data_IF_655822737915
#
_entry.id   IF_655822737915
#
_cell.length_a   1.000
_cell.length_b   1.000
_cell.length_c   1.000
_cell.angle_alpha   90.00
_cell.angle_beta   90.00
_cell.angle_gamma   90.00
#
_symmetry.space_group_name_H-M   'P 1'
#
loop_
_entity.id
_entity.type
_entity.pdbx_description
1 polymer ?
#
# COMPACT_ATOMS: atom_id res chain seq x y z
N UNK A 1 15.54 18.61 18.39
CA UNK A 1 14.32 18.28 17.79
C UNK A 1 15.06 16.97 17.26
N UNK A 2 15.23 15.87 18.22
CA UNK A 2 16.19 14.57 18.52
C UNK A 2 15.42 13.80 19.11
N UNK A 3 13.49 13.06 18.90
CA UNK A 3 13.19 12.30 19.96
C UNK A 3 11.71 11.93 19.47
N UNK A 4 11.56 10.86 18.11
CA UNK A 4 10.33 10.77 18.10
C UNK A 4 10.44 9.78 17.06
N UNK A 5 11.89 8.66 16.80
CA UNK A 5 12.19 7.35 16.14
C UNK A 5 12.07 6.17 16.66
N UNK A 6 10.96 6.17 17.54
CA UNK A 6 11.21 4.93 17.73
C UNK A 6 9.33 5.01 18.15
N UNK A 7 8.91 3.89 17.20
CA UNK A 7 7.32 3.65 17.47
C UNK A 7 6.75 2.58 16.91
N UNK A 8 7.44 1.75 16.19
CA UNK A 8 6.96 0.27 15.96
C UNK A 8 7.68 -0.99 16.39
N UNK A 9 9.04 -0.31 16.33
CA UNK A 9 10.14 -1.80 16.61
C UNK A 9 9.93 -1.93 18.27
N UNK A 10 9.59 -0.65 18.58
CA UNK A 10 9.86 -0.57 20.42
C UNK A 10 8.42 -1.17 20.83
N UNK A 11 7.70 -1.36 20.19
CA UNK A 11 6.43 -2.06 20.48
C UNK A 11 6.41 -3.76 20.18
N UNK A 12 6.73 -3.81 18.86
CA UNK A 12 7.23 -4.96 18.71
C UNK A 12 8.19 -5.52 19.78
N UNK A 13 9.29 -4.90 19.94
CA UNK A 13 9.90 -5.68 21.02
C UNK A 13 9.47 -6.20 22.31
N UNK A 14 8.23 -4.61 22.69
CA UNK A 14 7.88 -4.99 23.79
C UNK A 14 6.93 -6.80 24.05
N UNK A 15 6.69 -6.95 22.85
CA UNK A 15 6.19 -8.03 22.31
C UNK A 15 7.02 -9.42 21.79
N UNK A 16 8.12 -9.02 21.63
CA UNK A 16 9.26 -10.56 22.28
C UNK A 16 9.44 -11.22 20.53
N UNK A 17 8.84 -10.71 19.07
CA UNK A 17 8.74 -11.64 18.32
C UNK A 17 10.29 -11.04 16.89
N UNK A 18 11.24 -11.04 17.33
CA UNK A 18 12.31 -10.85 16.16
C UNK A 18 13.13 -12.39 16.14
N UNK A 19 13.33 -12.57 14.85
CA UNK A 19 14.12 -13.67 14.16
C UNK A 19 14.13 -14.93 14.49
N UNK A 20 14.46 -15.24 12.93
CA UNK A 20 14.78 -17.28 13.38
C UNK A 20 15.18 -17.10 11.68
N UNK A 21 16.86 -17.85 11.24
CA UNK A 21 17.06 -18.14 10.18
C UNK A 21 18.05 -19.34 10.99
N UNK A 22 18.07 -20.66 9.89
CA UNK A 22 18.86 -21.98 10.06
C UNK A 22 19.01 -21.81 8.58
N UNK A 23 20.19 -22.59 8.32
CA UNK A 23 20.85 -22.76 7.11
C UNK A 23 21.39 -25.32 7.16
N UNK A 24 21.34 -25.15 6.28
CA UNK A 24 22.16 -26.37 5.67
C UNK A 24 21.83 -26.63 4.20
N UNK A 25 22.75 -27.65 3.50
CA UNK A 25 23.58 -28.32 3.58
C UNK A 25 24.57 -28.72 2.39
N UNK A 26 26.34 -28.76 2.42
CA UNK A 26 26.30 -29.69 1.31
C UNK A 26 26.40 -31.09 0.68
N UNK A 27 26.73 -31.64 -0.16
CA UNK A 27 27.72 -31.82 -1.03
C UNK A 27 27.77 -33.08 -1.75
N UNK A 28 28.70 -33.33 -2.88
CA UNK A 28 29.19 -34.40 -3.62
C UNK A 28 29.72 -34.05 -4.83
N UNK A 29 31.23 -34.24 -4.92
CA UNK A 29 31.89 -34.24 -6.34
C UNK A 29 31.99 -36.02 -6.30
N UNK A 30 32.10 -35.89 -8.04
CA UNK A 30 32.12 -37.13 -8.90
C UNK A 30 32.72 -36.90 -10.12
N UNK A 31 33.97 -37.67 -10.64
CA UNK A 31 34.49 -38.22 -11.41
C UNK A 31 34.32 -37.68 -13.19
N UNK A 32 34.93 -37.16 -13.87
CA UNK A 32 34.44 -36.75 -15.33
C UNK A 32 34.95 -37.36 -16.45
N UNK A 33 34.27 -37.63 -17.40
CA UNK A 33 34.67 -38.40 -18.56
C UNK A 33 34.99 -37.01 -19.69
N UNK A 34 36.62 -37.38 -20.39
CA UNK A 34 36.81 -36.35 -21.23
C UNK A 34 36.10 -36.29 -22.15
N UNK A 35 34.92 -36.75 -23.30
CA UNK A 35 33.79 -36.13 -24.26
C UNK A 35 32.71 -35.42 -23.50
N UNK A 36 32.28 -35.88 -21.77
CA UNK A 36 32.04 -35.12 -21.20
C UNK A 36 32.50 -33.94 -20.86
N UNK A 37 33.87 -33.15 -20.79
CA UNK A 37 34.03 -32.14 -20.62
C UNK A 37 34.12 -31.40 -21.66
N UNK A 38 33.74 -31.46 -22.63
CA UNK A 38 33.61 -30.36 -23.79
C UNK A 38 31.45 -29.99 -23.43
N UNK A 39 31.00 -30.88 -23.09
CA UNK A 39 29.37 -31.00 -22.48
C UNK A 39 29.51 -29.83 -21.86
N UNK A 40 29.92 -30.02 -20.50
CA UNK A 40 30.13 -29.49 -19.68
C UNK A 40 30.72 -28.16 -19.40
N UNK A 41 32.05 -28.10 -20.35
CA UNK A 41 32.70 -26.32 -20.45
C UNK A 41 31.30 -25.85 -21.08
N UNK A 42 30.63 -26.01 -21.97
CA UNK A 42 29.48 -25.45 -22.82
C UNK A 42 28.06 -25.61 -21.42
N UNK A 43 27.91 -25.80 -20.57
CA UNK A 43 26.76 -25.69 -19.81
C UNK A 43 26.88 -24.98 -18.67
N UNK A 44 28.56 -25.47 -18.13
CA UNK A 44 29.39 -24.45 -17.47
C UNK A 44 29.72 -23.10 -18.13
N UNK A 45 29.62 -22.81 -19.39
CA UNK A 45 29.62 -21.28 -19.94
C UNK A 45 28.10 -21.11 -19.63
N UNK A 46 27.28 -21.67 -20.28
CA UNK A 46 25.73 -21.32 -20.40
C UNK A 46 25.09 -21.24 -18.57
N UNK A 47 25.85 -21.80 -17.74
CA UNK A 47 25.39 -21.62 -16.18
C UNK A 47 25.51 -19.96 -15.72
N UNK A 48 26.91 -20.23 -16.15
CA UNK A 48 27.66 -19.17 -15.67
C UNK A 48 27.19 -17.24 -16.22
N UNK A 49 26.39 -17.50 -17.72
CA UNK A 49 25.92 -17.14 -18.35
C UNK A 49 24.42 -16.54 -17.86
N UNK A 50 23.67 -17.76 -17.40
CA UNK A 50 22.50 -17.31 -16.51
C UNK A 50 22.86 -16.77 -15.43
N UNK A 51 23.38 -17.12 -14.85
CA UNK A 51 23.79 -16.93 -13.17
C UNK A 51 23.89 -15.26 -13.17
N UNK A 52 25.02 -15.08 -14.56
CA UNK A 52 25.26 -13.28 -14.48
C UNK A 52 24.07 -12.61 -15.08
N UNK A 53 23.07 -13.10 -16.17
CA UNK A 53 22.13 -12.84 -16.04
C UNK A 53 21.13 -12.39 -15.10
N UNK A 54 20.51 -13.45 -14.20
CA UNK A 54 19.71 -13.42 -12.89
C UNK A 54 20.43 -12.28 -11.87
N UNK A 55 21.56 -12.14 -11.96
CA UNK A 55 22.78 -11.24 -10.88
C UNK A 55 22.09 -9.89 -11.76
N UNK A 56 22.38 -9.92 -12.96
CA UNK A 56 21.97 -8.11 -13.46
C UNK A 56 20.75 -7.66 -13.50
N UNK A 57 19.79 -8.82 -13.44
CA UNK A 57 18.34 -8.97 -13.38
C UNK A 57 17.85 -8.62 -11.72
N UNK A 58 18.57 -9.16 -10.77
CA UNK A 58 18.51 -8.89 -9.15
C UNK A 58 19.44 -7.05 -9.17
N UNK A 59 20.32 -7.12 -9.95
CA UNK A 59 20.73 -5.00 -9.73
C UNK A 59 19.69 -4.24 -10.07
N UNK A 60 18.87 -4.66 -11.78
CA UNK A 60 17.75 -3.87 -12.53
C UNK A 60 16.57 -3.82 -11.31
N UNK A 61 16.26 -5.00 -10.40
CA UNK A 61 14.94 -4.67 -9.86
C UNK A 61 15.48 -3.78 -8.34
N UNK A 62 16.65 -3.89 -7.76
CA UNK A 62 17.04 -3.14 -6.37
C UNK A 62 16.88 -1.68 -6.98
N UNK A 63 17.66 -1.50 -8.30
CA UNK A 63 17.58 -0.25 -9.08
C UNK A 63 16.27 0.38 -9.12
N UNK A 64 15.38 -0.20 -9.52
CA UNK A 64 14.00 0.31 -9.59
C UNK A 64 13.23 0.27 -8.41
N UNK A 65 13.28 -0.92 -7.40
CA UNK A 65 13.12 -0.05 -6.08
C UNK A 65 13.64 0.95 -5.72
N UNK A 66 15.05 1.29 -5.54
CA UNK A 66 15.86 2.36 -4.96
C UNK A 66 14.68 3.82 -5.78
N UNK A 67 14.79 3.61 -7.49
CA UNK A 67 14.41 4.63 -8.20
C UNK A 67 12.98 4.85 -7.89
N UNK A 68 12.28 3.92 -7.48
CA UNK A 68 10.64 4.11 -7.18
C UNK A 68 10.41 4.76 -5.60
N UNK A 69 11.46 3.87 -4.56
CA UNK A 69 11.23 4.67 -3.61
C UNK A 69 11.50 5.83 -3.32
N UNK A 70 12.56 6.29 -4.16
CA UNK A 70 13.12 7.95 -4.56
C UNK A 70 11.97 8.82 -4.55
N UNK A 71 11.49 8.03 -5.85
CA UNK A 71 10.17 9.02 -6.96
C UNK A 71 9.06 9.28 -5.95
N UNK A 72 8.57 8.61 -5.08
CA UNK A 72 7.53 7.98 -3.97
C UNK A 72 7.61 9.04 -3.19
N UNK A 73 8.89 8.77 -2.38
CA UNK A 73 9.39 10.03 -1.06
C UNK A 73 9.55 11.70 -1.89
N UNK A 74 9.78 11.83 -3.21
CA UNK A 74 9.99 13.16 -3.69
C UNK A 74 8.73 13.59 -3.82
N UNK A 75 7.59 12.61 -4.17
CA UNK A 75 5.85 13.00 -4.54
C UNK A 75 5.35 12.97 -3.33
N UNK A 76 5.63 12.32 -2.25
CA UNK A 76 5.40 12.93 -0.44
C UNK A 76 5.59 14.15 -0.56
N UNK A 77 6.90 14.78 -0.50
CA UNK A 77 7.06 15.79 -0.33
C UNK A 77 6.93 17.00 -1.27
N UNK A 78 6.96 16.76 -2.64
CA UNK A 78 6.41 17.97 -3.73
C UNK A 78 5.00 18.19 -3.38
N UNK A 79 3.82 17.58 -3.19
CA UNK A 79 2.57 17.28 -2.86
C UNK A 79 2.16 17.73 -1.66
N UNK A 80 2.81 17.71 -0.32
CA UNK A 80 2.63 18.37 0.57
C UNK A 80 3.17 19.73 0.74
N UNK A 81 3.92 20.15 -0.34
CA UNK A 81 4.08 22.20 -0.28
C UNK A 81 2.92 22.53 -1.09
N UNK A 82 2.62 21.80 -2.14
CA UNK A 82 1.33 22.17 -2.96
C UNK A 82 0.07 22.89 -1.98
N UNK A 83 -0.56 21.31 -1.31
CA UNK A 83 -1.28 21.22 -0.48
C UNK A 83 -1.59 22.50 0.66
N UNK A 84 0.06 23.00 0.78
CA UNK A 84 0.04 24.20 2.05
C UNK A 84 -0.16 25.37 1.22
N UNK A 85 -0.17 25.52 -0.03
CA UNK A 85 -0.14 26.75 -0.71
C UNK A 85 1.17 27.46 -0.84
N UNK A 86 1.98 26.80 -0.61
CA UNK A 86 3.71 27.40 -0.87
C UNK A 86 3.63 28.70 -2.03
N UNK A 87 4.27 29.53 -1.89
CA UNK A 87 5.08 30.29 -3.36
C UNK A 87 5.92 30.11 -4.29
N UNK A 88 5.19 29.67 -5.56
CA UNK A 88 6.20 29.68 -6.63
C UNK A 88 7.62 29.25 -6.67
N UNK A 89 8.27 30.74 -5.92
CA UNK A 89 9.58 30.78 -5.74
C UNK A 89 9.94 29.90 -4.80
N UNK A 90 9.75 29.15 -3.61
CA UNK A 90 10.05 27.95 -2.94
C UNK A 90 9.97 26.93 -3.85
N UNK A 91 9.09 26.42 -4.66
CA UNK A 91 9.16 24.90 -5.03
C UNK A 91 10.36 25.42 -6.62
N UNK A 92 11.10 26.26 -6.62
CA UNK A 92 12.23 26.13 -7.42
C UNK A 92 13.55 25.72 -7.14
N UNK A 93 13.67 26.22 -6.24
CA UNK A 93 14.88 25.89 -5.14
C UNK A 93 15.18 24.46 -4.76
N UNK A 94 13.71 24.24 -4.53
CA UNK A 94 13.73 22.74 -4.04
C UNK A 94 13.70 21.78 -4.84
N UNK A 95 12.97 22.20 -6.24
CA UNK A 95 13.24 21.33 -7.94
C UNK A 95 14.39 21.86 -7.78
N UNK A 96 15.27 22.29 -7.65
CA UNK A 96 16.86 22.46 -7.65
C UNK A 96 17.48 21.38 -6.93
N UNK A 97 17.42 21.38 -5.66
CA UNK A 97 17.68 20.05 -4.71
C UNK A 97 16.87 18.29 -5.12
N UNK A 98 16.06 18.77 -5.66
CA UNK A 98 15.39 17.40 -6.21
C UNK A 98 16.15 16.94 -7.43
N UNK A 99 16.66 17.92 -8.38
CA UNK A 99 17.45 17.89 -9.15
C UNK A 99 18.79 17.10 -9.06
N UNK A 100 19.69 17.54 -7.94
CA UNK A 100 20.53 16.87 -7.06
C UNK A 100 20.73 15.77 -6.95
N UNK A 101 19.86 15.41 -6.00
CA UNK A 101 19.15 13.79 -5.22
C UNK A 101 19.02 13.51 -6.50
N UNK A 102 18.42 13.32 -7.29
CA UNK A 102 17.82 12.70 -8.75
C UNK A 102 19.49 12.05 -8.85
N UNK A 103 20.13 12.92 -9.53
CA UNK A 103 21.22 12.88 -10.25
C UNK A 103 22.14 12.42 -9.15
N UNK A 104 22.19 12.86 -8.03
CA UNK A 104 23.22 11.85 -7.13
C UNK A 104 22.83 10.35 -7.02
N UNK A 105 21.40 10.11 -6.69
CA UNK A 105 21.04 8.38 -6.55
C UNK A 105 21.30 8.06 -8.06
N UNK A 106 20.66 8.35 -9.25
CA UNK A 106 21.41 8.31 -10.68
C UNK A 106 22.68 7.78 -10.56
N UNK A 107 23.64 8.76 -10.48
CA UNK A 107 25.05 8.42 -10.28
C UNK A 107 25.67 7.29 -9.59
N UNK A 108 25.07 7.24 -8.21
CA UNK A 108 25.30 6.32 -7.31
C UNK A 108 25.20 4.72 -7.77
N UNK A 109 23.98 4.69 -8.22
CA UNK A 109 23.26 3.81 -9.03
C UNK A 109 24.20 2.96 -10.44
N UNK A 110 24.24 4.08 -10.79
CA UNK A 110 25.00 3.79 -12.36
C UNK A 110 26.25 3.32 -11.81
N UNK A 111 27.00 3.59 -11.11
CA UNK A 111 28.31 3.79 -10.42
C UNK A 111 28.75 2.52 -9.89
N UNK A 112 27.59 1.66 -9.21
CA UNK A 112 27.15 0.72 -8.03
C UNK A 112 27.27 -0.56 -9.14
N UNK A 113 26.99 -0.51 -10.28
CA UNK A 113 26.82 -1.82 -11.20
C UNK A 113 27.37 -1.59 -13.00
N UNK A 114 28.46 -1.62 -13.34
CA UNK A 114 29.42 -1.93 -14.31
C UNK A 114 28.54 -1.58 -16.01
N UNK A 115 28.94 -1.77 -16.93
CA UNK A 115 28.46 -1.44 -18.51
C UNK A 115 27.20 -1.49 -19.03
N UNK A 116 26.85 -2.56 -18.43
CA UNK A 116 25.10 -2.80 -19.09
C UNK A 116 24.22 -2.21 -18.30
N UNK A 117 24.19 -0.56 -17.92
CA UNK A 117 23.61 -0.27 -17.53
C UNK A 117 23.49 1.66 -18.44
N UNK A 118 24.28 1.13 -19.00
CA UNK A 118 24.20 2.50 -19.80
C UNK A 118 23.00 3.26 -20.57
N UNK A 119 21.95 2.26 -21.11
CA UNK A 119 21.35 2.43 -21.90
C UNK A 119 19.60 3.02 -21.30
N UNK A 120 20.07 2.13 -19.41
CA UNK A 120 19.02 2.80 -18.46
C UNK A 120 19.58 4.19 -18.10
N UNK A 121 20.62 4.54 -17.77
CA UNK A 121 21.30 5.77 -17.48
C UNK A 121 20.77 7.07 -18.92
N UNK A 122 20.77 6.46 -20.02
CA UNK A 122 20.86 7.26 -21.16
C UNK A 122 19.08 7.83 -21.23
N UNK A 123 18.02 6.79 -20.92
CA UNK A 123 16.65 6.52 -21.30
C UNK A 123 16.26 7.56 -19.97
N UNK A 124 16.81 7.64 -18.97
CA UNK A 124 16.81 8.26 -17.54
C UNK A 124 17.00 9.60 -17.52
N UNK A 125 18.38 10.13 -17.87
CA UNK A 125 18.62 11.32 -18.93
C UNK A 125 17.96 12.07 -19.69
N UNK A 126 17.72 11.12 -20.95
CA UNK A 126 17.04 11.59 -21.87
C UNK A 126 15.29 11.99 -21.10
N UNK A 127 14.42 11.10 -20.67
CA UNK A 127 13.53 11.61 -20.07
C UNK A 127 13.66 12.62 -18.98
N UNK A 128 14.32 12.90 -18.66
CA UNK A 128 14.52 13.89 -17.38
C UNK A 128 14.96 15.25 -18.26
N UNK A 129 15.70 15.05 -18.97
CA UNK A 129 15.60 15.95 -19.90
C UNK A 129 14.87 16.65 -20.89
N UNK A 130 14.54 16.10 -21.57
CA UNK A 130 13.26 16.68 -22.14
C UNK A 130 12.14 17.33 -21.01
N UNK A 131 11.78 16.47 -19.60
CA UNK A 131 11.09 17.28 -18.91
C UNK A 131 11.33 18.53 -18.41
N UNK A 132 13.23 18.99 -17.62
CA UNK A 132 13.37 20.13 -17.46
C UNK A 132 13.64 21.54 -17.88
N UNK A 133 13.73 20.94 -19.80
CA UNK A 133 13.57 21.88 -20.65
C UNK A 133 12.20 22.47 -21.17
N UNK A 134 11.51 21.63 -21.26
CA UNK A 134 9.98 22.18 -21.55
C UNK A 134 9.47 22.93 -21.15
N UNK A 135 9.68 23.21 -19.79
CA UNK A 135 8.89 23.81 -18.80
C UNK A 135 7.24 23.06 -18.59
N UNK A 136 7.32 22.32 -18.74
CA UNK A 136 6.04 20.71 -18.79
C UNK A 136 5.45 21.60 -17.54
N UNK A 137 3.73 21.83 -17.92
CA UNK A 137 2.57 21.69 -17.29
C UNK A 137 2.77 20.95 -16.01
N UNK A 138 2.37 21.06 -14.47
CA UNK A 138 2.38 19.91 -13.55
C UNK A 138 1.95 19.00 -14.04
N UNK A 139 0.74 19.33 -14.54
CA UNK A 139 -0.49 18.09 -15.14
C UNK A 139 -0.15 17.02 -15.68
N UNK A 140 0.77 17.48 -16.96
CA UNK A 140 1.47 16.40 -17.96
C UNK A 140 2.76 15.81 -16.86
N UNK A 141 3.66 15.95 -15.94
CA UNK A 141 4.41 15.53 -15.16
C UNK A 141 3.88 14.25 -14.23
N UNK A 142 2.55 14.55 -13.53
CA UNK A 142 2.10 13.36 -12.79
C UNK A 142 1.60 12.83 -13.84
N UNK A 143 1.01 12.90 -15.26
CA UNK A 143 0.67 12.00 -16.10
C UNK A 143 2.01 10.94 -16.38
N UNK A 144 2.74 11.81 -16.67
CA UNK A 144 4.43 11.04 -16.88
C UNK A 144 4.72 9.61 -15.49
N UNK A 145 4.65 10.54 -14.53
CA UNK A 145 4.91 9.58 -13.43
C UNK A 145 3.48 8.68 -13.02
N UNK A 146 2.47 8.58 -13.33
CA UNK A 146 1.55 8.07 -13.31
C UNK A 146 1.74 6.74 -14.40
N UNK A 147 1.97 7.22 -15.86
CA UNK A 147 2.12 6.36 -16.95
C UNK A 147 3.28 5.08 -16.13
N UNK A 148 4.29 6.02 -16.02
CA UNK A 148 5.68 5.06 -15.82
C UNK A 148 5.66 4.23 -14.48
N UNK A 149 4.60 4.57 -13.51
CA UNK A 149 4.43 3.64 -12.06
C UNK A 149 3.50 2.49 -12.52
N UNK A 150 2.44 2.47 -13.26
CA UNK A 150 1.65 2.17 -14.11
C UNK A 150 2.61 0.73 -15.36
N UNK A 151 2.82 0.96 -15.78
CA UNK A 151 4.69 0.49 -16.25
C UNK A 151 5.27 -0.48 -15.66
N UNK A 152 5.40 -0.60 -14.66
CA UNK A 152 6.13 -0.99 -13.60
C UNK A 152 5.51 -2.39 -13.18
N UNK A 153 6.07 -3.80 -13.22
CA UNK A 153 5.69 -4.75 -12.65
C UNK A 153 5.66 -4.48 -11.36
N UNK A 154 3.87 -4.96 -10.36
CA UNK A 154 4.34 -4.59 -9.30
C UNK A 154 4.47 -3.00 -9.18
N UNK A 155 4.09 -2.15 -9.75
CA UNK A 155 4.36 -0.59 -9.40
C UNK A 155 3.33 -0.48 -8.41
N UNK A 156 2.64 0.36 -7.98
CA UNK A 156 1.60 0.99 -7.36
C UNK A 156 0.84 1.67 -8.42
N UNK A 157 -0.85 1.47 -7.75
CA UNK A 157 -1.69 2.11 -8.48
C UNK A 157 -2.40 3.28 -7.70
N UNK A 158 -2.32 4.64 -7.53
CA UNK A 158 -2.33 5.48 -7.01
C UNK A 158 -3.82 6.13 -7.16
N UNK A 159 -4.18 6.38 -6.44
CA UNK A 159 -5.40 7.94 -6.75
C UNK A 159 -4.85 9.13 -7.16
N UNK A 160 -5.64 9.44 -8.04
CA UNK A 160 -4.97 10.64 -8.74
C UNK A 160 -6.08 11.37 -9.00
N UNK A 161 -6.70 12.11 -8.31
CA UNK A 161 -7.90 13.02 -8.46
C UNK A 161 -7.68 14.39 -9.67
N UNK A 162 -8.40 14.08 -10.48
CA UNK A 162 -8.59 14.76 -11.31
C UNK A 162 -8.25 16.82 -11.01
N UNK A 163 -8.25 17.55 -11.72
CA UNK A 163 -7.83 18.66 -11.43
C UNK A 163 -9.22 19.98 -11.23
N UNK A 164 -10.00 19.02 -11.83
CA UNK A 164 -11.41 19.73 -11.26
C UNK A 164 -11.76 19.56 -9.78
N UNK A 165 -11.31 18.25 -9.48
CA UNK A 165 -11.93 17.80 -7.75
C UNK A 165 -11.10 19.25 -6.66
N UNK A 166 -10.10 20.00 -7.22
CA UNK A 166 -9.24 20.70 -6.67
C UNK A 166 -10.00 22.05 -6.88
N UNK A 167 -10.62 22.48 -7.55
CA UNK A 167 -11.34 23.70 -8.09
C UNK A 167 -12.59 24.45 -7.24
N UNK A 168 -13.21 23.35 -6.80
CA UNK A 168 -14.60 23.14 -6.01
C UNK A 168 -13.99 23.34 -4.37
N UNK A 169 -12.65 23.09 -3.94
CA UNK A 169 -12.35 23.45 -2.51
C UNK A 169 -12.83 21.99 -1.32
N UNK A 170 -12.77 20.87 -2.96
CA UNK A 170 -12.59 19.44 -2.13
C UNK A 170 -11.26 19.17 -1.90
N UNK A 171 -10.94 19.02 -0.73
CA UNK A 171 -9.27 18.17 -0.41
C UNK A 171 -9.92 16.68 0.20
N UNK A 172 -9.26 15.97 -0.47
CA UNK A 172 -8.74 14.47 0.20
C UNK A 172 -8.45 14.60 1.55
N UNK A 173 -9.31 13.80 2.46
CA UNK A 173 -8.66 13.80 3.79
C UNK A 173 -7.21 13.17 4.25
N UNK A 174 -6.25 13.94 4.74
CA UNK A 174 -5.33 13.53 5.31
C UNK A 174 -5.29 11.95 5.59
N UNK A 175 -4.10 11.19 5.39
CA UNK A 175 -3.73 10.12 5.12
C UNK A 175 -3.48 9.75 7.22
N UNK A 176 -3.80 9.25 7.71
CA UNK A 176 -3.13 9.02 8.90
C UNK A 176 -2.40 7.89 8.99
N UNK A 177 -1.12 8.44 10.17
CA UNK A 177 0.07 8.04 10.09
C UNK A 177 0.25 6.56 9.69
N UNK A 178 -0.73 5.66 10.71
CA UNK A 178 -0.75 4.21 10.80
C UNK A 178 -2.07 3.62 10.10
N UNK A 179 -2.13 2.45 9.17
CA UNK A 179 -3.45 2.09 8.38
C UNK A 179 -3.67 0.74 9.40
N UNK A 180 -4.06 -0.27 9.43
CA UNK A 180 -4.84 -1.28 9.89
C UNK A 180 -5.40 -2.71 8.80
N UNK A 181 -5.22 -3.85 9.02
CA UNK A 181 -5.53 -4.66 8.13
C UNK A 181 -6.20 -5.64 9.00
N UNK A 182 -6.97 -6.24 8.96
CA UNK A 182 -7.34 -7.98 9.53
C UNK A 182 -7.44 -9.01 8.29
N UNK A 183 -6.82 -9.72 8.35
CA UNK A 183 -7.33 -10.90 7.13
C UNK A 183 -7.03 -12.21 7.52
N UNK A 184 -7.26 -13.04 6.61
CA UNK A 184 -6.82 -14.75 6.65
C UNK A 184 -7.09 -15.08 5.13
N UNK A 185 -6.97 -16.62 5.67
CA UNK A 185 -7.26 -17.41 3.82
C UNK A 185 -8.52 -16.89 3.41
N UNK A 186 -9.56 -16.74 4.58
CA UNK A 186 -10.87 -16.46 4.12
C UNK A 186 -10.91 -14.84 3.39
N UNK A 187 -10.13 -14.01 3.41
CA UNK A 187 -9.93 -12.79 3.14
C UNK A 187 -10.08 -12.99 1.43
N UNK A 188 -11.18 -11.54 1.03
CA UNK A 188 -10.53 -11.60 -0.40
C UNK A 188 -9.43 -10.75 -0.81
N UNK A 189 -9.00 -11.14 -2.08
CA UNK A 189 -7.81 -10.68 -2.84
C UNK A 189 -6.40 -11.51 -2.30
N UNK A 190 -5.20 -10.76 -1.82
CA UNK A 190 -3.93 -11.65 -1.38
C UNK A 190 -3.90 -10.56 -0.60
N UNK A 191 -3.53 -11.29 1.03
CA UNK A 191 -2.60 -10.56 2.07
C UNK A 191 -1.70 -11.26 2.51
N UNK A 192 -0.51 -11.05 2.59
CA UNK A 192 0.56 -12.07 3.18
C UNK A 192 1.53 -10.89 4.11
N UNK A 193 3.08 -11.50 3.98
CA UNK A 193 3.92 -10.94 5.46
C UNK A 193 4.88 -9.84 3.81
N UNK A 194 4.34 -9.77 2.61
CA UNK A 194 5.10 -9.13 1.79
C UNK A 194 4.03 -7.84 0.97
N UNK A 195 2.70 -8.56 0.78
CA UNK A 195 1.93 -7.88 -0.44
C UNK A 195 0.52 -7.61 0.14
N UNK A 196 -0.43 -6.75 -0.22
CA UNK A 196 -1.64 -6.59 0.07
C UNK A 196 -2.13 -6.48 -1.54
N UNK A 197 -2.99 -7.11 -2.09
CA UNK A 197 -3.38 -7.33 -3.38
C UNK A 197 -5.20 -7.33 -3.33
N UNK A 198 -5.40 -6.47 -4.14
CA UNK A 198 -6.84 -6.37 -5.36
C UNK A 198 -7.33 -7.69 -5.43
N UNK A 199 -8.63 -8.09 -5.66
CA UNK A 199 -9.25 -9.82 -6.08
C UNK A 199 -8.82 -9.57 -7.53
N UNK A 200 -8.69 -8.14 -8.28
CA UNK A 200 -8.50 -7.96 -9.53
C UNK A 200 -7.28 -7.96 -9.95
N UNK A 201 -5.95 -7.59 -9.27
CA UNK A 201 -4.90 -7.88 -9.56
C UNK A 201 -4.16 -9.13 -9.41
N UNK A 202 -4.63 -10.06 -8.55
CA UNK A 202 -4.44 -11.52 -8.58
C UNK A 202 -5.06 -12.39 -9.57
N UNK A 203 -5.99 -11.54 -10.46
CA UNK A 203 -6.97 -12.11 -11.69
C UNK A 203 -5.88 -13.66 -12.41
N UNK A 204 -6.09 -14.30 -12.68
CA UNK A 204 -5.56 -15.19 -14.07
C UNK A 204 -6.05 -14.44 -15.65
N UNK A 205 -6.85 -13.66 -15.00
CA UNK A 205 -6.96 -13.14 -16.56
C UNK A 205 -6.47 -12.22 -17.17
N UNK A 206 -5.23 -11.92 -17.28
CA UNK A 206 -4.37 -10.80 -18.02
C UNK A 206 -5.00 -9.55 -18.30
N UNK A 207 -6.20 -9.58 -19.09
CA UNK A 207 -6.82 -8.41 -19.09
C UNK A 207 -7.36 -7.73 -17.64
N UNK A 208 -7.61 -8.66 -16.58
CA UNK A 208 -8.08 -7.77 -15.36
C UNK A 208 -6.74 -7.65 -14.40
N UNK A 209 -6.08 -8.06 -14.56
CA UNK A 209 -4.23 -7.21 -14.26
C UNK A 209 -3.76 -6.22 -14.59
N UNK A 210 -4.03 -6.10 -16.34
CA UNK A 210 -3.72 -4.56 -16.50
C UNK A 210 -4.78 -3.49 -15.96
N UNK A 211 -5.86 -4.28 -15.71
CA UNK A 211 -7.22 -3.54 -15.58
C UNK A 211 -7.25 -2.86 -13.81
N UNK A 212 -6.50 -4.01 -12.98
CA UNK A 212 -6.04 -3.51 -11.78
C UNK A 212 -4.93 -2.00 -11.60
N UNK A 213 -4.39 -2.24 -12.37
CA UNK A 213 -3.05 -0.95 -12.72
C UNK A 213 -4.18 0.50 -13.33
N UNK A 214 -5.35 0.43 -13.35
CA UNK A 214 -6.25 1.94 -13.83
C UNK A 214 -6.67 2.44 -12.61
N UNK A 215 -6.22 3.62 -12.17
CA UNK A 215 -6.58 4.62 -11.46
C UNK A 215 -8.52 5.10 -11.02
N UNK A 216 -9.04 4.67 -9.96
CA UNK A 216 -10.79 4.83 -10.12
C UNK A 216 -10.98 5.84 -10.44
N UNK A 217 -9.86 6.74 -10.49
CA UNK A 217 -10.64 8.42 -10.94
C UNK A 217 -10.63 8.33 -12.45
N UNK A 218 -9.76 7.49 -13.27
CA UNK A 218 -9.66 7.35 -14.76
C UNK A 218 -10.50 6.85 -15.10
N UNK A 219 -11.60 5.93 -14.39
CA UNK A 219 -12.34 5.42 -14.49
C UNK A 219 -13.49 6.18 -14.89
N UNK A 220 -15.11 5.81 -15.98
CA UNK A 220 -16.28 6.32 -15.90
C UNK A 220 -16.71 7.01 -15.06
N UNK A 221 -17.33 7.69 -14.26
CA UNK A 221 -17.73 8.17 -12.78
C UNK A 221 -18.65 7.18 -12.88
N UNK A 222 -19.70 6.52 -13.52
CA UNK A 222 -20.36 5.15 -13.12
C UNK A 222 -20.11 4.02 -12.91
N UNK A 223 -18.90 3.60 -13.38
CA UNK A 223 -17.94 2.59 -13.38
C UNK A 223 -17.34 2.75 -11.79
N UNK A 224 -16.68 3.95 -11.62
CA UNK A 224 -15.76 4.38 -10.19
C UNK A 224 -16.74 3.78 -9.05
N UNK A 225 -17.99 4.92 -9.14
CA UNK A 225 -19.58 4.08 -8.25
C UNK A 225 -19.69 3.24 -7.68
N UNK A 226 -20.18 2.34 -8.92
CA UNK A 226 -20.22 0.43 -8.93
C UNK A 226 -19.12 0.07 -8.24
N UNK A 227 -17.73 0.28 -8.58
CA UNK A 227 -17.45 -0.56 -7.89
C UNK A 227 -16.79 -0.09 -6.93
N UNK A 228 -16.81 1.03 -6.41
CA UNK A 228 -16.90 1.41 -4.89
C UNK A 228 -17.92 1.51 -4.08
N UNK A 229 -19.34 1.26 -4.50
CA UNK A 229 -19.99 0.57 -3.86
C UNK A 229 -20.29 -0.61 -3.99
N UNK A 230 -19.58 -1.83 -4.77
CA UNK A 230 -19.72 -3.17 -4.62
C UNK A 230 -18.64 -3.66 -3.20
N UNK A 231 -17.92 -2.97 -3.57
CA UNK A 231 -16.55 -3.43 -2.77
C UNK A 231 -17.08 -2.69 -0.89
N UNK A 232 -17.77 -1.80 -0.81
CA UNK A 232 -17.70 -1.24 0.49
C UNK A 232 -19.42 -2.14 0.71
N UNK A 233 -20.12 -2.25 -0.18
CA UNK A 233 -21.49 -3.48 0.18
C UNK A 233 -21.67 -4.02 0.28
N UNK A 234 -20.20 -5.19 0.53
CA UNK A 234 -20.02 -6.36 0.74
C UNK A 234 -20.80 -7.27 1.64
N UNK A 235 -22.25 -7.57 1.64
CA UNK A 235 -22.97 -8.16 2.52
C UNK A 235 -22.16 -9.30 3.13
N UNK A 236 -21.71 -9.95 2.33
CA UNK A 236 -20.72 -11.13 2.91
C UNK A 236 -18.86 -10.64 2.82
N UNK A 237 -18.66 -10.35 3.96
CA UNK A 237 -17.03 -10.07 4.12
C UNK A 237 -16.13 -11.31 3.79
N UNK A 238 -17.11 -12.74 3.28
CA UNK A 238 -16.76 -13.97 2.98
C UNK A 238 -17.36 -14.69 1.80
N UNK A 239 -17.95 -13.58 0.87
CA UNK A 239 -18.72 -13.68 -0.67
C UNK A 239 -17.28 -13.56 -1.66
N UNK A 240 -17.77 -14.84 -2.90
CA UNK A 240 -17.13 -14.47 -3.82
C UNK A 240 -16.30 -12.98 -4.18
N UNK A 241 -15.68 -12.15 -4.35
CA UNK A 241 -15.66 -10.96 -4.31
C UNK A 241 -15.44 -11.19 -6.14
N UNK A 242 -16.11 -9.58 -6.40
CA UNK A 242 -16.43 -9.96 -7.92
C UNK A 242 -14.90 -9.48 -8.38
N UNK A 243 -14.84 -9.89 -9.43
CA UNK A 243 -13.34 -10.17 -9.90
C UNK A 243 -13.08 -9.02 -10.97
N UNK A 244 -13.91 -7.43 -10.75
CA UNK A 244 -13.82 -6.22 -11.21
C UNK A 244 -13.16 -5.52 -9.84
N UNK A 245 -13.07 -5.56 -8.67
CA UNK A 245 -12.59 -5.13 -7.54
C UNK A 245 -11.46 -5.19 -7.26
N UNK A 246 -11.07 -3.45 -7.52
CA UNK A 246 -9.16 -3.31 -7.55
C UNK A 246 -9.17 -2.74 -6.03
N UNK A 247 -10.14 -2.63 -5.51
CA UNK A 247 -10.20 -1.66 -3.99
C UNK A 247 -9.47 -2.92 -2.55
N UNK A 248 -8.52 -2.35 -1.89
CA UNK A 248 -8.42 -2.95 -1.00
C UNK A 248 -8.99 -2.10 0.39
N UNK A 249 -9.60 -2.30 1.41
CA UNK A 249 -9.71 -1.72 2.73
C UNK A 249 -8.67 -2.03 3.99
N UNK A 250 -8.18 -0.85 4.65
CA UNK A 250 -7.63 -0.36 5.66
C UNK A 250 -8.70 0.41 6.82
N UNK A 251 -7.78 0.30 7.72
CA UNK A 251 -8.54 1.31 8.76
C UNK A 251 -7.68 2.05 9.29
N UNK A 252 -8.00 3.32 9.86
CA UNK A 252 -7.39 4.10 10.77
C UNK A 252 -7.36 3.76 12.44
N UNK A 253 -8.78 3.09 12.49
CA UNK A 253 -9.16 2.73 13.54
C UNK A 253 -8.12 1.31 14.27
N UNK A 254 -7.39 0.70 15.21
CA UNK A 254 -6.65 -0.23 15.33
C UNK A 254 -7.77 -1.19 16.29
N UNK A 255 -8.84 -0.35 17.07
CA UNK A 255 -10.03 -0.63 17.98
C UNK A 255 -10.68 -0.88 17.26
N UNK A 256 -11.20 -0.99 15.56
CA UNK A 256 -12.03 -1.60 15.39
C UNK A 256 -11.38 -2.80 14.28
N UNK A 257 -10.17 -2.48 14.29
CA UNK A 257 -9.66 -3.70 13.67
C UNK A 257 -9.65 -5.21 14.39
N UNK A 258 -9.23 -4.76 15.68
CA UNK A 258 -8.94 -5.75 16.58
C UNK A 258 -10.22 -6.27 16.85
N UNK A 259 -11.53 -5.68 17.09
CA UNK A 259 -13.09 -6.30 17.29
C UNK A 259 -13.16 -6.76 16.31
N UNK A 260 -12.67 -6.55 14.78
CA UNK A 260 -12.77 -6.98 13.83
C UNK A 260 -12.94 -8.51 13.80
N UNK A 261 -11.07 -8.64 13.97
CA UNK A 261 -10.54 -10.13 14.34
C UNK A 261 -11.07 -10.92 14.67
N UNK A 262 -10.96 -10.48 16.31
CA UNK A 262 -11.83 -11.58 17.02
C UNK A 262 -13.30 -11.88 16.71
N UNK A 263 -14.20 -10.73 16.27
CA UNK A 263 -15.72 -11.11 15.68
C UNK A 263 -15.26 -12.29 14.86
N UNK A 264 -14.38 -12.07 13.69
CA UNK A 264 -14.02 -13.32 12.61
C UNK A 264 -13.43 -14.41 13.18
N UNK A 265 -12.36 -14.32 14.43
CA UNK A 265 -12.00 -16.18 14.89
C UNK A 265 -13.03 -16.42 14.81
N UNK A 266 -14.55 -15.99 15.70
CA UNK A 266 -15.61 -16.65 16.19
C UNK A 266 -16.83 -17.31 15.46
N UNK A 267 -16.43 -16.49 13.88
CA UNK A 267 -17.27 -17.08 13.35
C UNK A 267 -16.94 -17.74 11.99
N UNK A 268 -15.81 -18.41 12.04
CA UNK A 268 -15.06 -19.34 11.27
C UNK A 268 -15.31 -20.43 11.76
N UNK A 269 -15.69 -21.63 11.07
CA UNK A 269 -16.47 -22.87 11.85
C UNK A 269 -15.17 -23.66 11.99
N UNK A 270 -14.00 -23.11 11.15
CA UNK A 270 -12.65 -24.31 10.97
C UNK A 270 -12.03 -23.63 12.14
N UNK A 271 -10.94 -24.45 13.01
CA UNK A 271 -9.94 -24.32 13.59
C UNK A 271 -9.00 -23.13 13.27
N UNK A 272 -9.46 -21.97 14.05
CA UNK A 272 -8.29 -20.79 13.65
C UNK A 272 -7.57 -20.64 12.73
N UNK A 273 -7.85 -20.35 11.35
CA UNK A 273 -6.88 -19.44 10.93
C UNK A 273 -6.25 -18.60 11.56
N UNK A 274 -5.20 -18.60 11.31
CA UNK A 274 -4.70 -17.47 12.37
C UNK A 274 -5.28 -15.95 11.99
N UNK A 275 -6.21 -15.24 12.43
CA UNK A 275 -6.15 -14.19 11.89
C UNK A 275 -5.01 -13.24 12.22
N UNK A 276 -4.15 -12.55 11.18
CA UNK A 276 -3.41 -11.78 11.06
C UNK A 276 -4.11 -9.83 11.06
N UNK A 277 -3.16 -9.49 11.48
CA UNK A 277 -3.34 -7.69 11.79
C UNK A 277 -1.89 -7.11 11.31
N UNK A 278 -2.14 -6.75 9.75
CA UNK A 278 -1.18 -6.01 9.05
C UNK A 278 -1.36 -4.25 9.51
N UNK A 279 -0.15 -4.29 10.37
CA UNK A 279 -0.14 -2.07 10.27
C UNK A 279 0.93 -1.99 10.06
N UNK A 280 0.83 -0.47 8.74
CA UNK A 280 1.30 0.14 8.30
C UNK A 280 1.78 1.34 8.75
N UNK A 281 3.40 1.78 8.40
CA UNK A 281 3.64 3.43 8.20
C UNK A 281 3.15 4.23 6.98
N UNK A 282 1.82 5.02 6.95
CA UNK A 282 1.66 5.50 5.88
C UNK A 282 3.16 6.32 4.90
N UNK A 283 3.54 6.98 6.13
CA UNK A 283 4.49 7.71 5.60
C UNK A 283 5.79 7.28 4.81
N UNK A 284 5.54 5.62 5.03
CA UNK A 284 6.71 4.95 4.12
C UNK A 284 6.09 4.33 2.46
N UNK A 285 5.10 5.17 2.12
CA UNK A 285 4.45 4.98 0.86
C UNK A 285 3.97 6.28 0.13
N UNK A 286 3.90 6.52 -1.32
CA UNK A 286 3.73 7.52 -1.59
C UNK A 286 2.14 8.14 -1.76
N UNK A 287 2.35 9.38 -1.60
CA UNK A 287 0.68 10.22 -1.56
C UNK A 287 0.04 9.36 -2.37
N UNK A 288 -1.13 9.65 -2.28
CA UNK A 288 -2.02 8.79 -3.39
C UNK A 288 -2.22 7.61 -3.11
N UNK A 289 -1.40 6.73 -2.54
CA UNK A 289 -1.29 5.23 -2.19
C UNK A 289 -2.87 4.54 -1.20
N UNK A 290 -3.04 5.87 -0.36
CA UNK A 290 -4.88 5.41 0.00
C UNK A 290 -5.35 6.71 0.20
N UNK A 291 -6.85 6.51 0.03
CA UNK A 291 -8.13 7.16 -0.04
C UNK A 291 -8.98 7.22 0.73
N UNK A 292 -9.46 8.40 1.53
CA UNK A 292 -10.90 7.66 2.31
C UNK A 292 -11.73 7.41 1.60
N UNK A 293 -12.53 6.24 2.52
CA UNK A 293 -13.49 6.13 1.64
C UNK A 293 -14.90 7.16 1.33
N UNK A 294 -15.03 8.32 2.49
CA UNK A 294 -15.97 8.66 2.54
C UNK A 294 -15.56 10.04 1.76
N UNK A 295 -14.52 9.83 1.16
CA UNK A 295 -14.23 11.07 0.49
C UNK A 295 -14.43 10.63 -1.45
N UNK A 296 -14.29 9.69 -1.63
CA UNK A 296 -14.46 9.18 -2.70
C UNK A 296 -16.37 8.38 -2.90
N UNK A 297 -16.86 8.77 -1.81
CA UNK A 297 -18.42 8.52 -1.55
C UNK A 297 -18.58 10.06 -2.36
N UNK A 298 -18.45 11.20 -1.73
CA UNK A 298 -18.59 12.46 -1.56
C UNK A 298 -18.77 12.85 -3.13
N UNK A 299 -17.59 12.29 -3.97
CA UNK A 299 -17.17 12.46 -5.37
C UNK A 299 -17.95 11.86 -6.53
N UNK A 300 -18.33 10.73 -6.26
CA UNK A 300 -18.80 9.74 -6.84
C UNK A 300 -20.51 9.84 -6.72
N UNK A 301 -21.24 10.91 -5.44
CA UNK A 301 -22.40 10.54 -5.07
C UNK A 301 -23.48 11.08 -5.79
N UNK A 302 -23.23 12.16 -6.72
CA UNK A 302 -23.73 12.57 -7.58
C UNK A 302 -24.11 11.34 -8.90
N UNK A 303 -23.32 10.58 -9.48
CA UNK A 303 -23.63 10.02 -10.61
C UNK A 303 -24.32 8.60 -10.00
N UNK A 304 -24.66 8.39 -8.47
CA UNK A 304 -25.90 7.62 -8.19
C UNK A 304 -27.36 8.04 -8.93
N UNK A 305 -27.42 8.76 -8.74
CA UNK A 305 -28.90 9.26 -9.41
C UNK A 305 -29.77 8.42 -9.76
N UNK A 306 -29.55 7.39 -10.55
CA UNK A 306 -29.77 6.88 -11.88
C UNK A 306 -29.73 5.32 -10.81
N UNK A 307 -29.21 5.05 -9.55
CA UNK A 307 -28.99 3.50 -9.04
C UNK A 307 -29.63 4.28 -7.48
N UNK A 308 -31.33 3.79 -6.97
CA UNK A 308 -31.57 4.01 -5.79
C UNK A 308 -31.25 3.53 -4.46
N UNK A 309 -30.27 2.04 -4.87
CA UNK A 309 -29.98 1.22 -3.61
C UNK A 309 -28.13 1.98 -3.64
N UNK A 310 -27.49 2.11 -4.86
CA UNK A 310 -26.44 2.67 -4.21
C UNK A 310 -26.46 4.40 -3.50
N UNK A 311 -27.39 4.76 -4.53
CA UNK A 311 -27.67 5.88 -3.49
C UNK A 311 -28.16 6.28 -2.01
N UNK A 312 -28.60 5.22 -2.03
CA UNK A 312 -29.14 5.27 -0.37
C UNK A 312 -28.21 4.72 0.41
N UNK A 313 -26.65 3.60 0.02
CA UNK A 313 -26.18 3.09 0.72
C UNK A 313 -25.06 4.19 0.99
N UNK A 314 -25.00 5.25 -0.26
CA UNK A 314 -23.57 6.22 -0.29
C UNK A 314 -24.22 7.00 0.80
N UNK A 315 -26.13 7.39 0.74
CA UNK A 315 -26.46 8.56 1.92
C UNK A 315 -26.31 8.16 3.37
N UNK A 316 -26.57 6.50 3.55
CA UNK A 316 -26.35 6.06 4.82
C UNK A 316 -24.82 6.12 5.22
N UNK A 317 -23.73 5.94 4.01
CA UNK A 317 -22.21 6.17 4.89
C UNK A 317 -22.14 7.56 5.54
N UNK A 318 -22.29 8.70 4.34
CA UNK A 318 -22.18 9.93 4.70
C UNK A 318 -23.05 10.60 5.57
N UNK A 319 -24.21 10.60 6.55
CA UNK A 319 -25.06 10.58 7.60
C UNK A 319 -24.97 9.97 8.87
N UNK A 320 -24.32 8.75 8.55
CA UNK A 320 -24.52 7.66 10.08
C UNK A 320 -22.90 7.59 10.75
N UNK A 321 -22.15 9.33 11.08
CA UNK A 321 -21.02 9.23 11.43
C UNK A 321 -20.26 8.02 12.17
N UNK A 322 -21.59 7.42 13.20
CA UNK A 322 -21.43 6.46 14.25
C UNK A 322 -20.98 4.86 13.41
N UNK A 323 -21.29 4.73 12.09
CA UNK A 323 -20.28 3.76 11.44
C UNK A 323 -19.29 4.05 10.68
N UNK A 324 -18.38 5.40 10.59
CA UNK A 324 -17.08 5.29 10.23
C UNK A 324 -16.06 4.87 11.08
N UNK A 325 -15.93 4.08 10.53
CA UNK A 325 -14.88 2.70 10.58
C UNK A 325 -13.29 3.60 10.57
N UNK A 326 -13.15 4.47 10.21
CA UNK A 326 -11.93 5.30 9.31
C UNK A 326 -11.59 4.50 8.19
N UNK A 327 -12.56 4.38 7.78
CA UNK A 327 -11.72 3.44 6.34
C UNK A 327 -10.81 3.80 5.35
N UNK A 328 -10.35 3.34 4.87
CA UNK A 328 -9.12 4.16 3.66
C UNK A 328 -8.96 2.74 2.79
N UNK A 329 -9.28 3.57 1.27
CA UNK A 329 -8.66 2.12 0.33
C UNK A 329 -7.62 2.30 -0.39
N UNK A 330 -6.80 1.35 -0.51
CA UNK A 330 -5.83 1.09 -1.67
C UNK A 330 -6.09 0.37 -2.72
N UNK A 331 -5.51 1.08 -4.09
CA UNK A 331 -5.76 0.19 -5.36
C UNK A 331 -4.63 -0.80 -5.50
N UNK A 332 -5.06 -1.98 -6.47
CA UNK A 332 -3.81 -2.59 -7.75
C UNK A 332 -3.35 -3.59 -5.82
N UNK A 333 -2.00 -3.99 -6.36
CA UNK A 333 -1.15 -4.08 -5.52
C UNK A 333 -0.11 -3.23 -4.65
N UNK A 334 -0.61 -3.81 -3.15
CA UNK A 334 0.41 -2.60 -1.68
C UNK A 334 1.53 -3.53 -1.76
N UNK A 335 2.62 -3.51 -2.39
CA UNK A 335 4.01 -4.22 -1.55
C UNK A 335 4.29 -3.24 -0.62
N UNK A 336 3.98 -3.94 0.60
CA UNK A 336 4.86 -3.53 2.28
C UNK A 336 5.40 -4.65 2.38
N UNK A 337 6.44 -5.11 2.16
CA UNK A 337 7.88 -5.72 2.95
C UNK A 337 8.88 -4.57 3.63
N UNK A 338 9.30 -5.04 4.45
CA UNK A 338 10.01 -4.33 5.48
C UNK A 338 9.37 -2.98 5.80
N UNK A 339 8.09 -2.40 5.19
CA UNK A 339 7.13 -1.41 5.61
C UNK A 339 6.19 -1.43 6.73
N UNK A 340 5.74 -2.78 6.72
CA UNK A 340 4.81 -2.99 7.83
C UNK A 340 5.14 -4.21 8.73
N UNK A 341 4.18 -4.33 9.90
CA UNK A 341 4.37 -4.71 10.89
C UNK A 341 2.92 -5.97 10.52
N UNK A 342 2.92 -7.22 10.53
CA UNK A 342 2.39 -8.60 11.01
C UNK A 342 2.19 -9.02 11.97
N UNK A 343 1.39 -9.26 12.44
CA UNK A 343 0.98 -10.49 13.95
C UNK A 343 -0.02 -10.89 13.66
N UNK A 344 0.20 -12.36 14.77
CA UNK A 344 -1.38 -13.08 14.54
C UNK A 344 -2.29 -12.45 15.62
N UNK A 345 -3.47 -12.59 15.77
CA UNK A 345 -4.06 -12.34 16.98
C UNK A 345 -4.08 -12.69 18.13
N UNK A 346 -4.11 -14.13 17.96
CA UNK A 346 -3.06 -15.09 19.50
C UNK A 346 -2.15 -14.10 20.00
N UNK A 347 -1.20 -13.69 19.19
CA UNK A 347 0.21 -13.20 19.89
C UNK A 347 -0.31 -11.85 20.23
N UNK A 348 -1.22 -10.95 19.57
CA UNK A 348 -1.49 -9.45 20.44
C UNK A 348 -2.48 -9.90 21.61
N UNK A 349 -3.41 -10.72 21.84
CA UNK A 349 -4.06 -11.04 22.82
C UNK A 349 -2.91 -11.69 23.83
N UNK A 350 -2.39 -12.63 23.60
CA UNK A 350 -0.70 -13.39 24.43
C UNK A 350 -0.56 -12.20 25.11
N UNK A 351 -0.10 -11.06 24.24
CA UNK A 351 1.12 -9.85 24.49
C UNK A 351 0.29 -9.09 25.92
N UNK A 352 -0.62 -9.07 25.96
CA UNK A 352 -1.41 -8.68 27.37
C UNK A 352 -2.03 -7.52 26.92
N UNK A 353 -2.56 -7.60 25.77
CA UNK A 353 -3.48 -6.69 24.92
C UNK A 353 -4.51 -6.50 26.10
N UNK A 354 -4.97 -7.76 26.35
CA UNK A 354 -6.36 -7.41 27.84
C UNK A 354 -6.00 -6.63 29.14
N UNK A 355 -4.75 -6.91 29.53
CA UNK A 355 -4.27 -6.54 30.56
C UNK A 355 -4.08 -4.86 30.14
N UNK A 356 -3.92 -4.59 29.01
CA UNK A 356 -4.27 -3.04 28.94
C UNK A 356 -4.88 -2.38 28.60
N UNK A 357 -5.84 -2.99 27.75
CA UNK A 357 -7.41 -2.78 27.40
C UNK A 357 -8.30 -4.02 28.00
N UNK A 358 -9.01 -3.91 28.81
CA UNK A 358 -9.90 -4.93 29.59
C UNK A 358 -11.01 -5.19 28.69
N UNK A 359 -11.41 -3.45 27.98
CA UNK A 359 -12.72 -3.76 27.15
C UNK A 359 -12.53 -4.16 25.84
N UNK A 360 -11.46 -4.60 25.51
CA UNK A 360 -11.47 -5.28 24.50
C UNK A 360 -11.93 -6.54 24.38
N UNK A 361 -11.74 -7.15 25.99
CA UNK A 361 -12.27 -8.45 25.68
C UNK A 361 -13.78 -9.11 25.73
N UNK A 362 -14.56 -8.14 26.08
CA UNK A 362 -16.17 -8.19 25.78
C UNK A 362 -16.62 -8.50 24.25
N UNK A 363 -16.95 -9.57 23.99
CA UNK A 363 -18.09 -9.68 22.70
C UNK A 363 -18.81 -9.16 22.77
N UNK A 364 -19.24 -8.87 21.19
CA UNK A 364 -20.64 -8.49 20.80
C UNK A 364 -21.09 -8.75 19.57
N UNK A 365 -22.06 -9.11 19.42
CA UNK A 365 -22.65 -10.01 18.01
C UNK A 365 -22.46 -8.85 16.94
N UNK A 366 -22.31 -7.99 17.08
CA UNK A 366 -21.42 -6.89 15.61
C UNK A 366 -20.45 -5.75 16.52
N UNK A 367 -19.52 -6.39 15.67
CA UNK A 367 -17.64 -5.42 16.24
C UNK A 367 -18.05 -3.71 15.85
N UNK A 368 -18.73 -3.41 14.57
CA UNK A 368 -19.36 -1.86 14.91
C UNK A 368 -19.77 -1.36 15.42
N UNK A 369 -20.60 -2.34 16.45
CA UNK A 369 -21.26 -1.76 17.46
C UNK A 369 -20.53 -1.53 18.81
N UNK A 370 -19.59 -2.50 18.82
CA UNK A 370 -18.85 -2.29 19.80
C UNK A 370 -17.97 -1.68 19.76
N UNK A 371 -17.30 -1.34 18.16
CA UNK A 371 -16.32 0.04 18.09
C UNK A 371 -17.00 1.22 18.86
N UNK A 372 -18.21 1.18 18.08
CA UNK A 372 -18.76 2.25 18.64
C UNK A 372 -18.80 2.26 20.05
N UNK A 373 -19.16 1.77 20.93
CA UNK A 373 -19.17 1.96 22.72
C UNK A 373 -17.82 2.15 22.99
N UNK A 374 -16.45 2.02 22.53
CA UNK A 374 -15.66 1.84 22.71
C UNK A 374 -15.00 3.50 23.04
N UNK A 375 -15.12 3.61 21.15
CA UNK A 375 -14.43 5.36 21.49
C UNK A 375 -15.59 5.96 22.07
N UNK A 376 -16.84 5.64 22.33
CA UNK A 376 -17.57 6.89 23.48
C UNK A 376 -17.47 7.17 24.70
N UNK A 377 -16.65 5.66 25.60
CA UNK A 377 -15.94 5.68 26.85
C UNK A 377 -14.82 6.22 26.53
N UNK A 378 -13.80 5.83 25.89
CA UNK A 378 -12.67 6.55 25.84
C UNK A 378 -12.37 8.13 25.29
N UNK A 379 -13.57 8.23 24.50
CA UNK A 379 -13.96 10.32 24.65
C UNK A 379 -14.57 10.56 25.69
N UNK A 380 -15.07 10.10 26.49
CA UNK A 380 -15.39 10.35 27.82
C UNK A 380 -14.52 10.60 28.60
N UNK A 381 -13.89 9.52 28.89
CA UNK A 381 -12.60 9.42 29.75
C UNK A 381 -11.40 10.22 29.62
N UNK A 382 -11.27 10.96 28.41
CA UNK A 382 -10.17 11.50 27.89
C UNK A 382 -10.76 13.40 28.23
N UNK A 383 -11.74 13.41 28.96
CA UNK A 383 -12.20 14.79 29.49
C UNK A 383 -11.85 14.65 31.07
N UNK A 384 -11.79 13.52 31.63
CA UNK A 384 -11.47 13.57 33.47
C UNK A 384 -10.02 12.84 33.71
N UNK A 385 -9.07 13.09 32.41
CA UNK A 385 -7.57 13.05 32.99
C UNK A 385 -6.94 14.14 32.60
N UNK A 386 -7.30 15.48 32.55
CA UNK A 386 -7.02 16.70 32.42
C UNK A 386 -7.02 17.45 33.79
N UNK A 387 -7.39 17.09 35.10
CA UNK A 387 -7.38 17.58 36.18
C UNK A 387 -6.40 16.75 37.10
N UNK A 388 -5.18 17.17 37.38
CA UNK A 388 -4.57 16.33 38.37
C UNK A 388 -3.35 16.74 38.09
#
# INVERSE_FOLDING_TARGET
>A
MAREKSTMADFLSRLGLADGTSPNERLGSTYLNPDQSAEDTLRDQEITRLSAARARAGHLQAAVATFTRVAEELFVELHHHISRGGPETKTTDRGQRFHEQVKGNTLHVANSTGDTMIALREILEQCYGQAVEASIPWAQWIGFWNNWLRNIPHGPTLFIPPEKCFVGGFHLTEVPRYLFRAFDESSSGLSNDHVVASQQSISSFHFQREQSKVDLFSRSPADAARILYTHLNKKDCFGVCSSEDNLMSWSSSLPHVVQYAIWRSHHHASQTPQVRICAIDTREFPRGQFARDLDLIRIYHETTQSDPDMRKFFDFRLTRMDYDNGEFLSQGELNHAGRSCIFTLDQLLNGGMHDLYPELSEESEKWTSRTVKLRSKWSSTSHLTFEG
#
